data_IF_679051330067
#
_entry.id   IF_679051330067
#
_cell.length_a   1.000
_cell.length_b   1.000
_cell.length_c   1.000
_cell.angle_alpha   90.00
_cell.angle_beta   90.00
_cell.angle_gamma   90.00
#
_symmetry.space_group_name_H-M   'P 1'
#
loop_
_entity.id
_entity.type
_entity.pdbx_description
1 polymer ?
#
# COMPACT_ATOMS: atom_id res chain seq x y z
N UNK A 1 -1.15 -25.02 -4.92
CA UNK A 1 -0.77 -23.33 -4.45
C UNK A 1 -1.97 -22.39 -4.21
N UNK A 2 -1.30 -21.37 -3.48
CA UNK A 2 -2.43 -20.61 -3.27
C UNK A 2 -1.95 -18.97 -3.73
N UNK A 3 -2.80 -18.21 -4.83
CA UNK A 3 -2.40 -17.01 -5.55
C UNK A 3 -3.29 -16.05 -5.13
N UNK A 4 -2.77 -15.21 -4.57
CA UNK A 4 -3.70 -13.68 -4.46
C UNK A 4 -4.58 -13.89 -5.92
N UNK A 5 -5.84 -13.56 -5.57
CA UNK A 5 -6.74 -13.68 -6.78
C UNK A 5 -7.39 -12.27 -6.64
N UNK A 6 -7.18 -11.50 -7.62
CA UNK A 6 -7.91 -10.49 -8.48
C UNK A 6 -8.29 -10.54 -9.85
N UNK A 7 -9.30 -10.29 -9.90
CA UNK A 7 -10.09 -10.82 -11.15
C UNK A 7 -9.78 -8.95 -11.77
N UNK A 8 -8.43 -8.61 -12.33
CA UNK A 8 -8.45 -7.32 -13.40
C UNK A 8 -7.76 -6.16 -12.40
N UNK A 9 -6.76 -7.04 -11.40
CA UNK A 9 -6.02 -5.83 -10.79
C UNK A 9 -5.45 -6.75 -9.31
N UNK A 10 -4.29 -5.95 -8.62
CA UNK A 10 -3.21 -6.38 -7.74
C UNK A 10 -3.86 -6.92 -5.83
N UNK A 11 -4.90 -7.41 -6.17
CA UNK A 11 -5.51 -7.88 -5.22
C UNK A 11 -5.97 -6.42 -3.98
N UNK A 12 -6.12 -6.71 -2.53
CA UNK A 12 -6.60 -6.00 -1.49
C UNK A 12 -5.57 -5.92 -0.51
N UNK A 13 -4.99 -5.16 0.16
CA UNK A 13 -4.07 -4.91 1.71
C UNK A 13 -5.12 -5.63 2.76
N UNK A 14 -6.38 -5.52 2.87
CA UNK A 14 -7.10 -6.37 3.95
C UNK A 14 -7.90 -6.76 3.79
N UNK A 15 -8.61 -7.90 3.99
CA UNK A 15 -9.22 -9.06 3.53
C UNK A 15 -9.00 -9.17 1.98
N UNK A 16 -8.05 -9.94 2.03
CA UNK A 16 -7.66 -10.19 0.98
C UNK A 16 -8.35 -11.75 0.30
N UNK A 17 -8.26 -11.99 -0.67
CA UNK A 17 -9.04 -12.82 -1.31
C UNK A 17 -7.91 -13.54 -2.52
N UNK A 18 -8.17 -14.89 -1.90
CA UNK A 18 -7.08 -15.84 -2.87
C UNK A 18 -7.81 -16.64 -3.41
N UNK A 19 -7.06 -17.79 -4.44
CA UNK A 19 -7.58 -18.38 -5.24
C UNK A 19 -6.35 -19.66 -4.96
N UNK A 20 -7.12 -20.87 -4.62
CA UNK A 20 -6.48 -22.01 -3.73
C UNK A 20 -6.58 -23.18 -4.99
N UNK A 21 -5.13 -23.29 -5.27
CA UNK A 21 -5.31 -24.32 -6.48
C UNK A 21 -6.02 -24.31 -7.61
N UNK A 22 -6.26 -23.15 -7.63
CA UNK A 22 -6.97 -22.26 -9.02
C UNK A 22 -8.15 -22.97 -9.18
N UNK A 23 -9.00 -23.36 -8.11
CA UNK A 23 -9.78 -23.64 -8.57
C UNK A 23 -11.10 -23.15 -7.22
N UNK A 24 -10.84 -22.93 -5.77
CA UNK A 24 -11.01 -22.14 -4.57
C UNK A 24 -11.14 -21.07 -4.02
N UNK A 25 -11.74 -20.19 -3.78
CA UNK A 25 -11.63 -18.53 -3.27
C UNK A 25 -11.84 -18.48 -1.82
N UNK A 26 -10.90 -17.89 -1.07
CA UNK A 26 -10.95 -18.10 0.46
C UNK A 26 -10.42 -16.45 0.64
N UNK A 27 -11.45 -16.13 1.12
CA UNK A 27 -11.13 -14.58 1.75
C UNK A 27 -11.06 -14.61 3.02
N UNK A 28 -10.07 -14.06 3.31
CA UNK A 28 -9.30 -13.58 4.66
C UNK A 28 -9.34 -12.50 5.13
N UNK A 29 -10.60 -12.73 6.35
CA UNK A 29 -10.81 -11.69 6.83
C UNK A 29 -10.65 -10.90 7.83
N UNK A 30 -9.95 -9.92 8.19
CA UNK A 30 -9.77 -8.90 9.10
C UNK A 30 -8.09 -9.23 8.96
N UNK A 31 -7.84 -9.80 8.01
CA UNK A 31 -6.20 -10.05 8.07
C UNK A 31 -5.41 -8.92 6.99
N UNK A 32 -4.47 -8.76 7.18
CA UNK A 32 -3.40 -7.90 5.96
C UNK A 32 -2.57 -9.09 5.06
N UNK A 33 -2.79 -8.83 3.90
CA UNK A 33 -2.27 -9.67 2.89
C UNK A 33 -0.75 -9.81 3.10
N UNK A 34 -0.26 -9.45 3.14
CA UNK A 34 1.79 -9.51 3.94
C UNK A 34 1.35 -10.42 5.02
N UNK A 35 0.77 -10.63 5.68
CA UNK A 35 0.82 -11.81 6.81
C UNK A 35 0.06 -12.65 6.55
N UNK A 36 -1.05 -12.75 5.88
CA UNK A 36 -1.66 -13.80 5.18
C UNK A 36 -0.48 -14.89 4.50
N UNK A 37 0.24 -14.34 3.06
CA UNK A 37 1.01 -14.77 2.59
C UNK A 37 2.20 -15.60 3.35
N UNK A 38 3.12 -14.67 3.92
CA UNK A 38 3.77 -15.16 4.90
C UNK A 38 3.42 -16.62 5.92
N UNK A 39 2.52 -16.54 6.45
CA UNK A 39 1.82 -17.70 6.96
C UNK A 39 1.50 -18.83 6.52
N UNK A 40 1.38 -18.59 5.07
CA UNK A 40 1.06 -19.36 3.93
C UNK A 40 2.34 -19.61 3.37
N UNK A 41 3.58 -19.23 3.05
CA UNK A 41 4.52 -19.63 2.92
C UNK A 41 5.63 -20.17 3.95
N UNK A 42 5.79 -19.95 5.37
CA UNK A 42 5.75 -20.71 5.77
C UNK A 42 5.57 -22.32 6.61
N UNK A 43 3.64 -22.29 6.18
CA UNK A 43 3.02 -24.06 6.35
C UNK A 43 3.40 -24.35 4.66
N UNK A 44 3.91 -24.26 3.71
CA UNK A 44 3.79 -24.44 2.62
C UNK A 44 5.65 -25.00 2.56
N UNK A 45 6.24 -24.52 3.16
CA UNK A 45 7.72 -25.02 3.49
C UNK A 45 7.63 -26.07 4.60
N UNK A 46 6.96 -25.96 5.58
CA UNK A 46 7.29 -26.90 6.41
C UNK A 46 6.22 -27.98 6.05
N UNK A 47 5.58 -27.86 4.91
CA UNK A 47 4.73 -29.58 4.67
C UNK A 47 5.35 -29.57 3.49
N UNK A 48 6.14 -29.31 3.03
CA UNK A 48 6.77 -30.06 1.53
C UNK A 48 7.68 -31.09 2.40
N UNK A 49 7.92 -31.92 0.80
CA UNK A 49 8.58 -33.23 0.46
C UNK A 49 10.13 -32.20 0.63
N UNK A 50 10.64 -32.92 1.51
CA UNK A 50 11.69 -32.34 1.19
C UNK A 50 13.41 -33.19 0.77
N UNK A 51 12.91 -34.42 -0.30
CA UNK A 51 13.43 -35.09 -0.67
C UNK A 51 13.90 -34.24 -2.48
N UNK A 52 12.61 -33.69 -2.36
CA UNK A 52 12.38 -33.35 -3.86
C UNK A 52 12.96 -32.04 -3.99
N UNK A 53 13.29 -31.41 -5.05
CA UNK A 53 13.78 -29.84 -5.66
C UNK A 53 12.44 -28.93 -5.42
N UNK A 54 12.41 -27.92 -5.08
CA UNK A 54 11.01 -27.08 -5.22
C UNK A 54 11.44 -25.61 -6.18
N UNK A 55 10.50 -25.00 -5.87
CA UNK A 55 10.52 -23.66 -6.64
C UNK A 55 9.44 -22.97 -5.78
N UNK A 56 9.60 -21.35 -5.13
CA UNK A 56 8.48 -20.82 -4.18
C UNK A 56 8.55 -19.59 -5.14
N UNK A 57 7.48 -19.23 -5.43
CA UNK A 57 7.58 -17.88 -5.61
C UNK A 57 7.12 -17.03 -4.67
N UNK A 58 7.49 -15.73 -3.74
CA UNK A 58 7.16 -15.17 -2.47
C UNK A 58 6.59 -13.92 -3.25
N UNK A 59 5.39 -13.89 -3.37
CA UNK A 59 5.06 -12.17 -3.88
C UNK A 59 4.30 -11.67 -3.09
N UNK A 60 4.60 -10.56 -3.25
CA UNK A 60 3.35 -9.40 -1.98
C UNK A 60 2.30 -8.28 -3.31
N UNK A 61 1.72 -8.09 -2.72
CA UNK A 61 0.91 -7.09 -2.75
C UNK A 61 1.90 -5.48 -3.41
N UNK A 62 2.33 -5.29 -1.83
CA UNK A 62 3.11 -4.54 -1.41
C UNK A 62 4.32 -4.15 -2.02
N UNK A 63 4.86 -3.00 -2.33
CA UNK A 63 4.19 -1.72 -2.18
C UNK A 63 3.68 -1.30 -2.94
N UNK A 64 2.58 -2.07 -3.83
CA UNK A 64 2.15 -1.48 -5.32
C UNK A 64 0.65 -0.52 -4.36
N UNK A 65 0.61 0.94 -4.74
CA UNK A 65 -0.35 1.58 -4.70
C UNK A 65 -2.14 0.78 -4.43
N UNK A 66 -2.62 1.42 -3.34
CA UNK A 66 -2.40 2.74 -2.88
C UNK A 66 -2.36 2.06 -1.03
N UNK A 67 -0.69 2.75 -1.25
CA UNK A 67 -0.01 2.49 0.15
C UNK A 67 -0.52 2.14 1.36
N UNK A 68 -0.65 0.88 1.92
CA UNK A 68 -1.80 0.86 3.07
C UNK A 68 -0.44 -0.43 3.98
N UNK A 69 -0.03 -0.26 5.31
CA UNK A 69 0.95 -1.42 5.50
C UNK A 69 -0.06 -1.55 6.97
N UNK A 70 0.37 -3.29 7.33
CA UNK A 70 -0.51 -3.33 8.22
C UNK A 70 -0.41 -2.81 9.61
N UNK A 71 -1.78 -2.41 10.61
CA UNK A 71 -2.42 -1.82 11.27
C UNK A 71 -0.71 -1.35 12.29
N UNK A 72 -0.08 -2.08 12.67
CA UNK A 72 0.96 -2.67 13.87
C UNK A 72 2.54 -1.35 13.15
N UNK A 73 2.13 -1.09 11.79
CA UNK A 73 2.94 -0.61 10.98
C UNK A 73 2.49 1.33 10.40
N UNK A 74 1.29 1.21 11.18
CA UNK A 74 0.80 2.51 10.64
C UNK A 74 1.64 3.42 11.44
N UNK A 75 2.34 3.77 12.41
CA UNK A 75 2.51 4.75 12.66
C UNK A 75 3.88 4.83 13.45
N UNK A 76 4.65 3.82 12.49
CA UNK A 76 6.41 3.88 12.27
C UNK A 76 7.09 4.95 12.17
N UNK A 77 6.35 5.31 11.09
CA UNK A 77 6.89 6.94 10.95
C UNK A 77 6.45 7.92 11.40
N UNK A 78 5.19 7.96 12.12
CA UNK A 78 4.42 8.87 12.39
C UNK A 78 5.23 10.27 12.60
N UNK A 79 6.24 10.37 13.98
CA UNK A 79 7.02 11.39 14.04
C UNK A 79 8.47 12.13 13.29
N UNK A 80 8.26 10.79 11.75
CA UNK A 80 9.58 11.48 11.63
C UNK A 80 9.32 12.04 10.05
N UNK A 81 10.23 13.16 10.14
CA UNK A 81 10.28 13.95 8.87
C UNK A 81 11.04 13.42 7.56
N UNK A 82 10.70 13.35 6.57
CA UNK A 82 11.79 12.74 5.41
C UNK A 82 12.04 14.02 4.71
N UNK A 83 13.46 14.25 4.54
CA UNK A 83 14.15 14.73 3.77
C UNK A 83 13.77 15.28 2.71
N UNK A 84 13.51 16.27 2.19
CA UNK A 84 13.29 16.20 0.69
C UNK A 84 14.25 16.19 -0.13
N UNK A 85 14.72 15.19 -0.85
CA UNK A 85 15.12 15.26 -2.41
C UNK A 85 15.56 16.07 -2.99
N UNK A 86 17.36 16.21 -3.47
CA UNK A 86 17.44 17.43 -4.25
C UNK A 86 16.45 17.47 -5.62
N UNK A 87 15.76 16.58 -5.84
CA UNK A 87 15.19 16.26 -6.96
C UNK A 87 13.22 16.80 -6.72
N UNK A 88 13.60 17.18 -5.45
CA UNK A 88 12.22 17.37 -5.24
C UNK A 88 11.35 18.45 -6.33
N UNK A 89 12.07 19.74 -6.66
CA UNK A 89 11.33 20.73 -7.56
C UNK A 89 12.03 20.45 -8.90
N UNK A 90 12.34 19.09 -9.18
CA UNK A 90 12.85 18.85 -10.98
C UNK A 90 12.01 19.16 -12.05
N UNK A 91 12.23 20.07 -13.26
CA UNK A 91 11.83 20.94 -13.73
C UNK A 91 11.56 19.23 -15.20
N UNK A 92 12.35 18.58 -14.58
CA UNK A 92 12.56 17.27 -16.14
C UNK A 92 13.01 17.91 -16.87
N UNK A 93 14.09 18.97 -16.77
CA UNK A 93 14.51 19.87 -18.19
C UNK A 93 15.56 18.48 -19.33
N UNK A 94 15.28 18.56 -20.73
CA UNK A 94 16.12 17.04 -21.17
C UNK A 94 15.84 15.88 -21.20
N UNK A 95 14.82 15.73 -20.00
CA UNK A 95 14.44 14.46 -19.77
C UNK A 95 13.03 14.15 -20.79
N UNK A 96 12.15 14.29 -21.55
CA UNK A 96 11.18 14.16 -22.13
C UNK A 96 10.30 13.13 -21.67
N UNK A 97 10.56 11.63 -21.28
CA UNK A 97 9.89 10.75 -20.91
C UNK A 97 9.29 10.97 -19.55
N UNK A 98 10.20 11.57 -18.29
CA UNK A 98 10.17 12.08 -17.57
C UNK A 98 8.82 13.21 -17.15
N UNK A 99 9.07 14.32 -18.06
CA UNK A 99 8.31 15.81 -18.09
C UNK A 99 6.68 15.26 -18.75
N UNK A 100 6.75 14.32 -19.84
CA UNK A 100 5.32 13.36 -19.86
C UNK A 100 4.55 12.79 -18.85
N UNK A 101 5.74 12.22 -18.11
CA UNK A 101 5.14 11.19 -17.22
C UNK A 101 4.18 11.95 -16.26
N UNK A 102 2.64 11.28 -16.13
CA UNK A 102 2.06 11.64 -15.00
C UNK A 102 2.04 11.40 -13.52
N UNK A 103 3.40 11.84 -13.12
CA UNK A 103 3.56 10.91 -11.50
C UNK A 103 4.40 12.22 -10.91
N UNK A 104 4.29 13.51 -10.86
CA UNK A 104 4.33 14.61 -10.02
C UNK A 104 3.68 14.55 -8.49
N UNK A 105 4.10 14.63 -7.88
CA UNK A 105 3.51 14.78 -6.44
C UNK A 105 2.47 15.53 -6.12
N UNK A 106 2.53 16.97 -6.99
CA UNK A 106 1.24 17.97 -6.49
C UNK A 106 0.13 17.37 -7.58
N UNK A 107 0.05 16.97 -8.90
CA UNK A 107 -0.86 16.95 -9.75
C UNK A 107 -1.58 15.68 -9.44
N UNK A 108 -0.27 14.58 -9.29
CA UNK A 108 -0.92 12.86 -9.43
C UNK A 108 -1.15 12.32 -8.21
N UNK A 109 -0.47 12.51 -7.15
CA UNK A 109 -1.08 12.93 -6.09
C UNK A 109 -2.61 12.64 -5.63
N UNK A 110 -3.15 12.03 -6.16
CA UNK A 110 -4.60 12.42 -5.78
C UNK A 110 -5.76 11.87 -4.90
N UNK A 111 -6.38 12.64 -4.20
CA UNK A 111 -7.27 12.39 -2.51
C UNK A 111 -7.06 10.65 -2.78
N UNK A 112 -7.21 9.76 -3.63
CA UNK A 112 -7.41 8.37 -3.52
C UNK A 112 -6.10 7.77 -3.08
N UNK A 113 -5.32 8.39 -4.09
CA UNK A 113 -4.32 7.93 -3.21
C UNK A 113 -3.63 8.22 -1.73
N UNK A 114 -3.86 9.41 -1.87
CA UNK A 114 -3.82 9.99 -0.44
C UNK A 114 -4.55 9.09 0.78
N UNK A 115 -5.55 8.87 0.46
CA UNK A 115 -6.60 8.11 1.14
C UNK A 115 -7.46 8.51 2.08
N UNK A 116 -7.69 9.78 1.17
CA UNK A 116 -8.38 10.85 1.58
C UNK A 116 -10.03 10.62 1.31
N UNK A 117 -10.17 9.56 0.37
CA UNK A 117 -11.70 8.89 -0.51
C UNK A 117 -11.51 7.75 -0.24
N UNK A 118 -12.72 7.26 0.52
CA UNK A 118 -13.14 5.88 0.70
C UNK A 118 -13.33 5.10 -0.62
N UNK A 119 -13.39 4.34 -0.60
CA UNK A 119 -13.99 3.01 -1.71
C UNK A 119 -15.30 3.63 -1.80
N UNK A 120 -15.45 3.39 -3.23
CA UNK A 120 -17.47 3.33 -3.35
C UNK A 120 -17.40 1.92 -3.13
N UNK A 121 -19.05 2.04 -2.67
CA UNK A 121 -19.98 0.61 -2.27
C UNK A 121 -19.97 0.33 -0.86
N UNK A 122 -18.97 1.30 0.24
CA UNK A 122 -18.85 1.07 1.49
C UNK A 122 -19.69 1.43 2.21
N UNK A 123 -20.35 0.64 3.21
CA UNK A 123 -21.75 1.94 3.74
C UNK A 123 -21.07 2.65 4.43
N UNK A 124 -21.74 3.89 5.03
CA UNK A 124 -21.07 4.72 5.72
C UNK A 124 -20.25 4.89 6.86
N UNK A 125 -20.48 3.67 7.57
CA UNK A 125 -19.65 2.92 8.64
C UNK A 125 -18.49 2.49 8.26
N UNK A 126 -18.40 2.39 7.29
CA UNK A 126 -17.31 1.63 7.02
C UNK A 126 -16.65 2.27 5.93
N UNK A 127 -17.28 3.08 5.39
CA UNK A 127 -15.93 4.31 5.03
C UNK A 127 -15.48 5.18 5.80
N UNK A 128 -16.38 5.46 6.85
CA UNK A 128 -15.80 5.66 8.37
C UNK A 128 -14.43 4.97 8.37
N UNK A 129 -14.83 4.27 9.29
CA UNK A 129 -13.68 3.30 9.23
C UNK A 129 -12.64 3.04 8.33
N UNK A 130 -12.73 3.11 7.19
CA UNK A 130 -11.78 3.07 5.87
C UNK A 130 -10.70 4.59 6.45
N UNK A 131 -11.57 5.59 6.63
CA UNK A 131 -10.93 6.84 6.28
C UNK A 131 -9.83 7.15 8.14
N UNK A 132 -11.02 6.72 9.16
CA UNK A 132 -10.05 6.46 10.32
C UNK A 132 -8.77 5.20 10.56
N UNK A 133 -8.72 4.45 9.60
CA UNK A 133 -7.70 3.29 9.45
C UNK A 133 -6.66 4.07 8.90
N UNK A 134 -7.03 4.92 7.51
CA UNK A 134 -5.75 5.72 6.60
C UNK A 134 -5.13 6.58 7.94
N UNK A 135 -5.78 7.37 9.06
CA UNK A 135 -5.12 8.27 9.32
C UNK A 135 -5.14 8.49 11.17
N UNK A 136 -5.49 7.57 11.97
CA UNK A 136 -5.82 7.84 13.27
C UNK A 136 -7.05 8.60 13.81
N UNK A 137 -7.93 9.09 12.62
CA UNK A 137 -8.87 10.31 13.73
C UNK A 137 -8.45 11.36 13.08
N UNK A 138 -7.15 11.62 12.30
CA UNK A 138 -7.03 12.82 11.59
C UNK A 138 -7.43 12.71 10.34
N UNK A 139 -9.06 13.60 10.07
CA UNK A 139 -9.32 13.73 9.48
C UNK A 139 -8.95 14.68 8.42
N UNK A 140 -7.51 15.03 8.53
CA UNK A 140 -7.12 15.74 7.69
C UNK A 140 -7.16 15.64 6.23
N UNK A 141 -8.17 15.93 5.84
CA UNK A 141 -8.31 16.65 4.18
C UNK A 141 -7.30 17.95 4.54
N UNK A 142 -6.25 18.16 4.06
CA UNK A 142 -5.40 19.29 3.44
C UNK A 142 -6.90 20.11 3.65
N UNK A 143 -6.86 20.59 4.43
CA UNK A 143 -7.91 21.75 4.54
C UNK A 143 -7.77 23.04 3.16
N UNK A 144 -8.84 23.27 2.93
CA UNK A 144 -8.56 24.02 1.34
C UNK A 144 -7.29 25.26 1.66
N UNK A 145 -6.90 25.65 2.96
CA UNK A 145 -6.07 26.20 3.35
C UNK A 145 -4.29 25.86 2.62
N UNK A 146 -4.07 24.29 2.75
CA UNK A 146 -3.32 24.26 1.72
C UNK A 146 -2.97 24.42 0.36
N UNK A 147 -2.01 25.09 -0.25
CA UNK A 147 -2.38 24.95 -1.66
C UNK A 147 -0.09 25.04 -1.83
N UNK A 148 -0.37 25.16 -3.18
CA UNK A 148 1.34 25.32 -4.29
C UNK A 148 2.36 24.62 -2.84
N UNK A 149 3.31 24.39 -2.92
CA UNK A 149 4.35 24.30 -2.09
C UNK A 149 4.25 23.53 -0.81
N UNK A 150 3.35 24.77 0.41
CA UNK A 150 2.77 23.74 1.21
C UNK A 150 1.84 22.39 1.05
N UNK A 151 1.18 22.71 0.04
CA UNK A 151 0.73 21.19 -0.14
C UNK A 151 1.44 19.71 -0.95
N UNK A 152 2.57 20.58 -1.57
CA UNK A 152 2.95 19.52 -2.67
C UNK A 152 3.93 18.75 -1.48
N UNK A 153 4.62 19.49 -0.24
CA UNK A 153 5.30 18.92 0.59
C UNK A 153 4.36 17.92 1.75
N UNK A 154 3.48 18.25 2.07
CA UNK A 154 2.81 17.45 2.71
C UNK A 154 2.38 16.58 2.18
N UNK A 155 1.80 16.09 0.88
CA UNK A 155 1.61 15.13 -0.25
C UNK A 155 3.17 14.34 -0.53
N UNK A 156 4.51 15.26 -0.28
CA UNK A 156 5.43 14.31 -0.18
C UNK A 156 5.41 13.33 1.44
N UNK A 157 5.18 14.33 2.28
CA UNK A 157 5.61 13.33 3.88
C UNK A 157 4.46 11.95 4.00
N UNK A 158 3.36 12.61 3.72
CA UNK A 158 2.29 11.44 3.50
C UNK A 158 2.44 9.82 2.78
N UNK A 159 2.98 10.33 1.57
CA UNK A 159 3.24 9.40 0.43
C UNK A 159 4.25 8.29 1.22
N UNK A 160 5.60 9.54 1.50
CA UNK A 160 6.43 8.42 2.07
C UNK A 160 6.69 7.90 3.46
N UNK A 161 5.44 8.43 4.13
CA UNK A 161 5.55 7.61 5.40
C UNK A 161 4.95 6.28 5.31
N UNK A 162 3.58 6.71 4.20
CA UNK A 162 2.33 5.20 3.91
C UNK A 162 3.26 4.01 3.21
N UNK A 163 4.44 4.94 1.87
CA UNK A 163 4.99 4.13 0.96
C UNK A 163 6.29 3.14 2.03
N UNK A 164 6.66 3.52 2.74
CA UNK A 164 7.90 2.60 3.65
C UNK A 164 7.36 2.32 4.84
N UNK A 165 6.04 2.68 5.68
CA UNK A 165 5.52 1.75 6.07
C UNK A 165 4.91 0.48 5.69
N UNK A 166 4.73 0.57 4.36
CA UNK A 166 4.21 -0.52 3.57
C UNK A 166 5.34 -1.65 3.08
N UNK A 167 6.72 -0.81 2.85
CA UNK A 167 7.63 -1.96 2.69
C UNK A 167 8.07 -2.30 4.16
N UNK A 168 8.40 -1.54 5.05
CA UNK A 168 8.67 -2.32 6.55
C UNK A 168 7.63 -3.48 6.78
N UNK A 169 6.31 -3.05 6.49
CA UNK A 169 5.44 -4.11 6.23
C UNK A 169 5.53 -6.14 5.41
N UNK A 170 6.49 -5.43 4.66
CA UNK A 170 7.00 -6.59 3.95
C UNK A 170 8.32 -7.13 4.32
N UNK A 171 9.43 -6.41 4.63
CA UNK A 171 10.39 -6.40 5.17
C UNK A 171 10.95 -7.01 6.53
N UNK A 172 9.50 -7.17 7.57
CA UNK A 172 9.30 -7.90 8.57
C UNK A 172 8.41 -9.05 8.32
N UNK A 173 7.93 -9.45 7.15
CA UNK A 173 7.51 -10.51 7.01
C UNK A 173 8.46 -11.49 5.65
N UNK A 174 9.14 -11.34 5.49
CA UNK A 174 10.24 -12.24 4.58
C UNK A 174 11.31 -12.94 5.71
#
# INVERSE_FOLDING_TARGET
>A
SKVLVNWGGQGTYFHPQFCVNGKDTVIEKKRHSTKVIEDECISWLSSRDTSKPFMLMYQFKAPHRDWRPDSIYHDVFADFDFPEPETFNDNYFGRLAASENMMEIENHLNRRAMKLIAPSGLSRRDSMRWLAYGDKGQFWSPNDTLNGEALKKWKYQKYIKDYLATVRSVDDNI
#
